data_IF_783603801396
#
_entry.id   IF_783603801396
#
_cell.length_a   1.000
_cell.length_b   1.000
_cell.length_c   1.000
_cell.angle_alpha   90.00
_cell.angle_beta   90.00
_cell.angle_gamma   90.00
#
_symmetry.space_group_name_H-M   'P 1'
#
loop_
_entity.id
_entity.type
_entity.pdbx_description
1 polymer ?
#
# COMPACT_ATOMS: atom_id res chain seq x y z
N UNK A 1 18.54 -19.54 12.23
CA UNK A 1 18.21 -19.75 13.40
C UNK A 1 16.28 -20.66 13.36
N UNK A 2 15.78 -20.78 13.94
CA UNK A 2 14.62 -20.87 13.54
C UNK A 2 13.53 -19.98 14.75
N UNK A 3 12.79 -19.75 14.06
CA UNK A 3 12.21 -18.64 14.64
C UNK A 3 10.64 -19.28 15.37
N UNK A 4 10.51 -18.54 16.65
CA UNK A 4 9.10 -19.29 17.61
C UNK A 4 8.16 -18.20 17.40
N UNK A 5 8.36 -16.85 17.53
CA UNK A 5 7.07 -15.94 17.59
C UNK A 5 6.74 -15.49 16.17
N UNK A 6 5.62 -16.23 15.26
CA UNK A 6 5.76 -16.18 14.11
C UNK A 6 3.67 -15.41 13.98
N UNK A 7 3.24 -15.28 14.89
CA UNK A 7 1.93 -14.99 14.71
C UNK A 7 1.85 -13.10 14.55
N UNK A 8 1.49 -12.72 13.10
CA UNK A 8 1.18 -11.95 12.58
C UNK A 8 0.00 -11.16 12.99
N UNK A 9 -0.60 -10.05 13.36
CA UNK A 9 -1.57 -9.34 13.91
C UNK A 9 -1.92 -7.97 12.68
N UNK A 10 -2.75 -8.13 11.62
CA UNK A 10 -2.47 -7.03 11.07
C UNK A 10 -4.10 -6.27 10.91
N UNK A 11 -4.21 -5.34 10.59
CA UNK A 11 -5.47 -4.22 10.49
C UNK A 11 -5.64 -3.38 9.31
N UNK A 12 -7.17 -3.92 8.77
CA UNK A 12 -7.10 -2.79 7.38
C UNK A 12 -7.95 -1.75 7.55
N UNK A 13 -6.86 -1.35 7.68
CA UNK A 13 -7.36 0.79 7.20
C UNK A 13 -7.06 0.88 5.61
N UNK A 14 -8.81 1.69 5.75
CA UNK A 14 -9.11 1.67 4.20
C UNK A 14 -8.14 3.21 4.04
N UNK A 15 -7.86 3.56 2.85
CA UNK A 15 -7.33 4.31 2.17
C UNK A 15 -7.79 6.58 2.87
N UNK A 16 -9.30 5.88 2.72
CA UNK A 16 -10.07 7.35 3.07
C UNK A 16 -10.08 7.52 4.44
N UNK A 17 -9.90 6.05 5.33
CA UNK A 17 -9.51 6.44 7.08
C UNK A 17 -8.62 7.00 7.10
N UNK A 18 -7.08 6.97 6.43
CA UNK A 18 -5.57 7.12 6.70
C UNK A 18 -5.98 8.65 6.16
N UNK A 19 -6.52 8.96 5.22
CA UNK A 19 -6.46 10.74 4.39
C UNK A 19 -7.13 11.13 5.49
N UNK A 20 -8.51 10.98 6.05
CA UNK A 20 -9.40 11.51 6.85
C UNK A 20 -8.99 12.04 8.03
N UNK A 21 -8.14 11.08 8.72
CA UNK A 21 -7.50 10.68 9.64
C UNK A 21 -6.45 12.32 9.93
N UNK A 22 -5.40 12.09 8.89
CA UNK A 22 -4.37 12.61 8.33
C UNK A 22 -5.11 14.55 8.87
N UNK A 23 -5.65 14.51 7.91
CA UNK A 23 -6.42 16.14 7.22
C UNK A 23 -7.24 16.17 8.67
N UNK A 24 -7.78 16.03 9.28
CA UNK A 24 -8.62 16.05 10.47
C UNK A 24 -7.68 16.24 12.01
N UNK A 25 -6.36 16.39 11.68
CA UNK A 25 -5.09 16.71 12.41
C UNK A 25 -4.59 17.86 12.45
N UNK A 26 -5.08 18.22 10.75
CA UNK A 26 -4.46 19.55 10.56
C UNK A 26 -3.57 20.08 9.62
N UNK A 27 -2.82 18.56 9.05
CA UNK A 27 -2.21 18.21 7.95
C UNK A 27 -2.78 18.20 6.51
N UNK A 28 -1.81 19.31 5.91
CA UNK A 28 -2.24 18.84 4.14
C UNK A 28 -1.75 17.81 3.55
N UNK A 29 -2.10 17.28 3.24
CA UNK A 29 -1.76 16.12 2.09
C UNK A 29 -1.11 16.98 0.68
N UNK A 30 0.17 16.59 0.25
CA UNK A 30 0.76 17.00 -0.63
C UNK A 30 0.60 16.01 -1.62
N UNK A 31 0.82 14.68 -1.77
CA UNK A 31 0.38 13.58 -2.81
C UNK A 31 0.12 12.52 -2.20
N UNK A 32 -0.28 11.65 -2.93
CA UNK A 32 -1.18 10.38 -3.40
C UNK A 32 -0.83 9.98 -4.29
N UNK A 33 -0.16 8.75 -4.28
CA UNK A 33 -0.02 7.81 -5.06
C UNK A 33 -0.28 6.49 -5.04
N UNK A 34 -0.68 5.79 -6.02
CA UNK A 34 -1.63 4.75 -5.75
C UNK A 34 -0.71 3.89 -6.98
N UNK A 35 0.25 2.36 -6.41
CA UNK A 35 0.71 1.52 -7.13
C UNK A 35 0.13 0.18 -7.59
N UNK A 36 0.23 0.03 -8.84
CA UNK A 36 -0.09 -1.17 -9.43
C UNK A 36 0.84 -2.14 -9.25
N UNK A 37 1.58 -2.23 -8.22
CA UNK A 37 2.35 -3.66 -7.83
C UNK A 37 2.32 -3.71 -6.43
N UNK A 38 3.21 -5.10 -6.12
CA UNK A 38 3.41 -5.45 -4.69
C UNK A 38 4.61 -5.78 -4.39
N UNK A 39 5.20 -6.01 -3.24
CA UNK A 39 6.90 -6.36 -2.95
C UNK A 39 6.80 -7.65 -2.75
N UNK A 40 5.62 -8.65 -2.64
CA UNK A 40 5.71 -10.24 -2.75
C UNK A 40 4.54 -10.65 -3.46
N UNK A 41 4.22 -11.90 -3.86
CA UNK A 41 2.72 -12.57 -4.05
C UNK A 41 1.95 -12.54 -3.67
N UNK A 42 1.28 -11.75 -2.96
CA UNK A 42 -0.26 -11.44 -2.23
C UNK A 42 -1.28 -12.53 -2.57
N UNK A 43 -1.65 -12.20 -4.16
CA UNK A 43 -2.71 -13.08 -4.51
C UNK A 43 -1.74 -14.10 -6.08
N UNK A 44 -2.36 -15.18 -6.37
CA UNK A 44 -1.93 -15.86 -7.41
C UNK A 44 -1.78 -15.84 -8.55
N UNK A 45 -2.54 -14.67 -9.24
CA UNK A 45 -2.62 -14.20 -10.13
C UNK A 45 -1.63 -12.95 -10.84
N UNK A 46 -1.05 -12.49 -9.30
CA UNK A 46 -0.04 -11.65 -9.68
C UNK A 46 1.40 -12.09 -10.47
N UNK A 47 2.35 -11.84 -11.67
CA UNK A 47 3.05 -12.39 -12.02
C UNK A 47 4.68 -11.12 -11.37
N UNK A 48 5.55 -12.22 -11.20
CA UNK A 48 7.29 -11.10 -10.62
C UNK A 48 7.61 -10.79 -11.81
N UNK A 49 7.94 -9.61 -11.79
CA UNK A 49 8.51 -9.12 -12.62
C UNK A 49 9.61 -7.96 -12.37
N UNK A 50 10.94 -8.07 -12.36
CA UNK A 50 11.95 -7.30 -11.72
C UNK A 50 12.16 -6.72 -10.54
N UNK A 51 11.77 -7.94 -9.41
CA UNK A 51 11.72 -8.18 -7.84
C UNK A 51 10.42 -7.44 -7.54
N UNK A 52 9.24 -7.04 -8.53
CA UNK A 52 8.01 -6.81 -8.22
C UNK A 52 6.74 -7.39 -8.54
N UNK A 53 5.71 -7.51 -8.03
CA UNK A 53 4.96 -8.56 -8.45
C UNK A 53 3.50 -7.41 -9.19
N UNK A 54 3.23 -7.81 -10.25
CA UNK A 54 1.52 -7.19 -10.66
C UNK A 54 1.54 -8.20 -11.55
N UNK A 55 -0.46 -7.90 -11.39
CA UNK A 55 -1.39 -8.69 -12.92
C UNK A 55 -0.88 -8.06 -14.53
N UNK A 56 -0.94 -9.70 -14.89
CA UNK A 56 -0.27 -9.95 -16.27
C UNK A 56 -0.74 -8.18 -17.23
N UNK A 57 0.13 -7.88 -18.52
CA UNK A 57 -0.54 -6.78 -19.08
C UNK A 57 -1.55 -6.35 -19.74
N UNK A 58 -2.56 -7.55 -20.32
CA UNK A 58 -3.62 -7.63 -20.80
C UNK A 58 -4.90 -7.32 -19.30
N UNK A 59 -4.31 -7.76 -18.06
CA UNK A 59 -5.09 -7.12 -17.03
C UNK A 59 -5.56 -6.07 -16.71
N UNK A 60 -6.43 -5.36 -16.12
CA UNK A 60 -7.41 -4.22 -15.48
C UNK A 60 -5.59 -3.86 -14.43
N UNK A 61 -5.65 -2.75 -14.37
CA UNK A 61 -4.53 -2.07 -13.19
C UNK A 61 -5.18 -1.74 -12.26
N UNK A 62 -4.94 -2.13 -10.95
CA UNK A 62 -5.20 -2.54 -9.35
C UNK A 62 -4.70 -1.93 -8.22
N UNK A 63 -4.83 -0.67 -7.46
CA UNK A 63 -4.09 -0.10 -6.86
C UNK A 63 -3.91 -1.42 -5.71
N UNK A 64 -2.82 -1.92 -5.76
CA UNK A 64 -1.98 -2.97 -4.62
C UNK A 64 -1.13 -2.51 -3.48
N UNK A 65 -0.70 -1.33 -3.82
CA UNK A 65 0.10 -0.36 -2.93
C UNK A 65 -0.37 1.36 -2.84
N UNK A 66 0.15 2.15 -2.13
CA UNK A 66 0.10 3.52 -1.84
C UNK A 66 1.14 4.34 -1.06
N UNK A 67 1.88 5.36 -1.39
CA UNK A 67 2.33 6.22 -1.06
C UNK A 67 1.84 7.69 -0.90
N UNK A 68 1.54 8.19 0.31
CA UNK A 68 1.26 9.70 1.05
C UNK A 68 2.15 10.05 1.47
N UNK A 69 2.07 11.73 1.26
CA UNK A 69 2.85 12.82 2.38
C UNK A 69 1.85 14.04 3.02
N UNK A 70 2.22 14.18 4.02
CA UNK A 70 1.33 15.42 4.17
C UNK A 70 2.03 15.97 5.35
N UNK A 71 2.12 17.00 5.45
CA UNK A 71 3.12 17.82 6.34
C UNK A 71 2.21 19.41 6.94
N UNK A 72 2.33 19.87 7.72
CA UNK A 72 1.68 21.00 8.72
C UNK A 72 2.40 22.43 7.47
N UNK A 73 1.46 22.88 7.65
CA UNK A 73 0.98 23.88 7.08
C UNK A 73 2.04 25.08 7.46
N UNK A 74 3.05 25.91 6.56
CA UNK A 74 3.26 26.62 7.03
C UNK A 74 3.04 28.06 7.75
#
# INVERSE_FOLDING_TARGET
AETTANVTVEWQHGIGEVVSALTATGLRLEFLHEHDHTLFARFPALEERSGIYRYPADSPRVPLMYSLRAGKPA
#
